data_IF_597256608762
#
_entry.id   IF_597256608762
#
_cell.length_a   1.000
_cell.length_b   1.000
_cell.length_c   1.000
_cell.angle_alpha   90.00
_cell.angle_beta   90.00
_cell.angle_gamma   90.00
#
_symmetry.space_group_name_H-M   'P 1'
#
loop_
_entity.id
_entity.type
_entity.pdbx_description
1 polymer ?
#
# COMPACT_ATOMS: atom_id res chain seq x y z
N UNK A 1 31.97 -11.77 -14.42
CA UNK A 1 31.13 -11.05 -15.18
C UNK A 1 29.86 -11.37 -15.04
N UNK A 2 29.45 -12.07 -14.43
CA UNK A 2 27.69 -12.51 -14.28
C UNK A 2 27.43 -11.68 -13.42
N UNK A 3 28.01 -10.83 -12.14
CA UNK A 3 27.31 -10.47 -10.93
C UNK A 3 27.32 -9.04 -11.42
N UNK A 4 27.16 -8.51 -12.88
CA UNK A 4 27.13 -7.48 -13.29
C UNK A 4 25.66 -6.92 -13.99
N UNK A 5 25.08 -8.33 -14.08
CA UNK A 5 23.86 -7.66 -14.72
C UNK A 5 22.22 -8.55 -13.75
N UNK A 6 22.92 -8.86 -13.11
CA UNK A 6 21.77 -10.01 -12.12
C UNK A 6 21.68 -8.67 -11.10
N UNK A 7 22.51 -8.23 -10.18
CA UNK A 7 22.66 -6.75 -9.93
C UNK A 7 21.39 -5.72 -10.00
N UNK A 8 21.75 -5.20 -11.27
CA UNK A 8 20.19 -4.09 -12.14
C UNK A 8 19.20 -4.99 -11.90
N UNK A 9 19.16 -5.83 -12.36
CA UNK A 9 17.68 -6.69 -12.76
C UNK A 9 16.57 -6.92 -11.27
N UNK A 10 17.58 -7.46 -9.91
CA UNK A 10 17.02 -7.71 -9.19
C UNK A 10 16.36 -6.48 -8.49
N UNK A 11 17.49 -5.43 -8.36
CA UNK A 11 17.08 -4.09 -8.19
C UNK A 11 15.80 -3.31 -8.92
N UNK A 12 15.58 -3.64 -10.32
CA UNK A 12 14.43 -3.61 -10.64
C UNK A 12 13.35 -4.29 -10.84
N UNK A 13 13.79 -5.49 -10.43
CA UNK A 13 12.21 -6.55 -10.08
C UNK A 13 11.47 -5.82 -8.39
N UNK A 14 12.85 -5.47 -7.84
CA UNK A 14 12.41 -4.80 -6.63
C UNK A 14 11.60 -3.53 -6.69
N UNK A 15 12.28 -2.74 -7.58
CA UNK A 15 11.34 -1.55 -7.72
C UNK A 15 10.07 -1.86 -8.30
N UNK A 16 9.42 -2.49 -9.29
CA UNK A 16 8.32 -2.58 -9.49
C UNK A 16 7.38 -3.39 -8.36
N UNK A 17 7.99 -4.24 -7.69
CA UNK A 17 6.97 -5.13 -6.37
C UNK A 17 6.78 -3.66 -5.40
N UNK A 18 7.81 -3.00 -5.20
CA UNK A 18 7.43 -1.84 -4.56
C UNK A 18 6.09 -0.76 -5.51
N UNK A 19 5.93 -0.09 -6.10
CA UNK A 19 4.83 -0.01 -7.14
C UNK A 19 3.80 -0.85 -6.91
N UNK A 20 3.84 -1.97 -7.33
CA UNK A 20 2.86 -3.11 -7.16
C UNK A 20 2.38 -2.69 -5.73
N UNK A 21 2.87 -2.95 -4.68
CA UNK A 21 2.62 -2.53 -3.44
C UNK A 21 2.17 -1.16 -3.35
N UNK A 22 2.05 0.28 -3.38
CA UNK A 22 1.52 1.25 -3.40
C UNK A 22 0.12 1.23 -3.85
N UNK A 23 0.27 0.81 -5.49
CA UNK A 23 -1.04 0.52 -6.22
C UNK A 23 -2.03 0.13 -5.33
N UNK A 24 -1.54 -1.55 -5.09
CA UNK A 24 -2.75 -2.29 -4.14
C UNK A 24 -2.92 -1.29 -2.84
N UNK A 25 -2.41 -0.65 -2.71
CA UNK A 25 -2.67 0.06 -1.19
C UNK A 25 -3.62 0.99 -1.73
N UNK A 26 -3.39 1.79 -3.08
CA UNK A 26 -4.40 2.95 -3.29
C UNK A 26 -5.83 2.23 -3.49
N UNK A 27 -5.37 1.33 -4.36
CA UNK A 27 -6.99 0.63 -4.70
C UNK A 27 -7.82 0.38 -3.18
N UNK A 28 -7.23 -0.31 -2.50
CA UNK A 28 -7.91 -0.49 -0.89
C UNK A 28 -8.24 0.58 -0.26
N UNK A 29 -7.52 2.03 -0.30
CA UNK A 29 -7.76 3.17 0.22
C UNK A 29 -9.01 3.60 -0.63
N UNK A 30 -8.79 3.80 -1.52
CA UNK A 30 -9.92 3.63 -2.87
C UNK A 30 -10.95 3.11 -2.62
N UNK A 31 -11.34 1.75 -2.56
CA UNK A 31 -12.58 0.90 -2.03
C UNK A 31 -13.25 1.10 -0.56
N UNK A 32 -12.28 1.75 0.57
CA UNK A 32 -12.85 2.18 1.59
C UNK A 32 -13.23 3.21 1.64
N UNK A 33 -12.60 4.53 0.78
CA UNK A 33 -13.64 5.61 0.72
C UNK A 33 -14.61 5.15 -0.24
N UNK A 34 -14.59 4.92 -1.47
CA UNK A 34 -15.89 5.11 -2.16
C UNK A 34 -16.92 3.81 -1.72
N UNK A 35 -16.91 3.29 -0.61
CA UNK A 35 -18.27 2.08 -0.32
C UNK A 35 -18.10 1.98 1.86
N UNK A 36 -17.48 2.22 1.76
CA UNK A 36 -17.22 1.91 3.52
C UNK A 36 -16.88 3.58 4.08
N UNK A 37 -17.04 4.72 3.68
CA UNK A 37 -16.75 6.03 4.09
C UNK A 37 -16.39 6.90 5.48
N UNK A 38 -17.58 5.98 6.40
CA UNK A 38 -17.57 6.39 7.55
C UNK A 38 -16.35 5.57 8.54
N UNK A 39 -16.09 4.57 7.93
CA UNK A 39 -14.65 3.50 8.32
C UNK A 39 -13.61 4.13 7.93
N UNK A 40 -13.37 4.84 6.39
CA UNK A 40 -12.24 5.77 5.81
C UNK A 40 -12.01 6.73 6.80
N UNK A 41 -13.41 7.16 7.33
CA UNK A 41 -13.25 8.41 8.43
C UNK A 41 -13.20 8.21 9.63
N UNK A 42 -13.51 6.70 10.19
CA UNK A 42 -12.91 6.48 11.66
C UNK A 42 -10.99 6.05 11.19
N UNK A 43 -10.61 5.43 10.48
CA UNK A 43 -9.33 5.04 10.32
C UNK A 43 -8.85 6.07 9.85
N UNK A 44 -8.84 7.82 10.37
CA UNK A 44 -8.00 8.76 10.26
C UNK A 44 -7.72 9.64 8.77
N UNK A 45 -8.82 9.17 7.89
CA UNK A 45 -9.41 9.59 6.17
C UNK A 45 -7.82 8.99 5.52
N UNK A 46 -7.58 7.80 5.33
CA UNK A 46 -5.73 7.45 4.94
C UNK A 46 -6.01 7.66 3.80
N UNK A 47 -4.72 9.01 3.03
CA UNK A 47 -4.53 8.90 2.03
C UNK A 47 -3.83 7.61 0.88
N UNK A 48 -4.03 7.85 -0.28
CA UNK A 48 -3.26 6.86 -1.24
C UNK A 48 -1.63 7.75 -1.28
N UNK A 49 -0.99 6.77 -2.12
CA UNK A 49 0.59 6.71 -2.67
C UNK A 49 0.53 8.05 -3.45
N UNK A 50 -0.10 7.40 -4.50
CA UNK A 50 -1.12 8.21 -5.85
C UNK A 50 -2.45 8.62 -6.02
N UNK A 51 -2.96 7.93 -5.55
CA UNK A 51 -4.73 7.91 -5.15
C UNK A 51 -5.03 9.35 -4.56
N UNK A 52 -5.70 10.12 -4.97
CA UNK A 52 -6.24 11.17 -3.88
C UNK A 52 -7.87 11.26 -3.94
N UNK A 53 -8.92 11.61 -3.31
CA UNK A 53 -10.04 11.79 -3.74
C UNK A 53 -10.39 12.70 -4.35
N UNK A 54 -11.15 12.41 -5.51
CA UNK A 54 -11.25 13.88 -6.17
C UNK A 54 -12.72 14.82 -5.88
N UNK A 55 -12.66 16.15 -5.32
CA UNK A 55 -13.83 16.84 -5.29
C UNK A 55 -13.16 17.10 -3.74
N UNK A 56 -12.39 17.27 -3.34
CA UNK A 56 -12.09 18.37 -1.93
C UNK A 56 -11.36 19.61 -2.10
N UNK A 57 -12.99 20.49 -2.22
CA UNK A 57 -12.38 22.29 -1.85
C UNK A 57 -12.15 22.46 0.04
N UNK A 58 -10.81 22.52 0.06
CA UNK A 58 -9.94 23.29 0.83
C UNK A 58 -9.92 25.29 0.79
N UNK A 59 -10.23 25.20 1.78
CA UNK A 59 -10.24 26.10 3.13
C UNK A 59 -10.47 25.91 4.07
N UNK A 60 -12.07 25.25 3.96
CA UNK A 60 -12.89 25.81 5.34
C UNK A 60 -13.60 24.49 6.08
N UNK A 61 -14.06 23.55 6.07
CA UNK A 61 -14.07 22.47 6.67
C UNK A 61 -14.04 21.08 6.04
N UNK A 62 -12.99 20.41 6.19
CA UNK A 62 -12.09 19.37 6.09
C UNK A 62 -12.62 17.65 6.03
N UNK A 63 -12.87 16.99 4.73
CA UNK A 63 -12.13 16.08 4.42
C UNK A 63 -10.65 15.17 4.32
N UNK A 64 -10.14 15.57 4.04
CA UNK A 64 -8.85 15.87 3.96
C UNK A 64 -7.88 14.23 3.84
N UNK A 65 -7.43 13.86 3.24
CA UNK A 65 -6.64 12.62 3.19
C UNK A 65 -5.13 12.97 3.87
N UNK A 66 -5.63 12.03 5.24
CA UNK A 66 -3.73 12.22 5.69
C UNK A 66 -2.91 11.52 5.58
N UNK A 67 -1.79 11.90 5.40
CA UNK A 67 -0.41 10.80 5.24
C UNK A 67 -0.14 9.80 6.51
N UNK A 68 -0.85 10.03 7.81
CA UNK A 68 -0.31 9.92 8.77
C UNK A 68 -1.48 8.72 9.12
N UNK A 69 -2.66 8.75 8.36
CA UNK A 69 -4.02 7.92 8.66
C UNK A 69 -3.13 6.45 7.49
N UNK A 70 -2.81 7.36 6.46
CA UNK A 70 -1.98 6.16 5.18
C UNK A 70 -0.97 5.33 5.94
N UNK A 71 -0.18 5.93 7.00
CA UNK A 71 1.13 5.31 7.76
C UNK A 71 0.16 4.16 8.38
N UNK A 72 -0.83 4.85 9.63
CA UNK A 72 -1.21 4.01 10.15
C UNK A 72 -2.09 2.54 9.87
N UNK A 73 -3.27 2.75 8.81
CA UNK A 73 -3.72 1.92 7.99
C UNK A 73 -2.63 0.83 7.02
N UNK A 74 -1.66 1.28 6.76
CA UNK A 74 -0.46 0.47 5.63
C UNK A 74 0.02 0.28 6.90
N UNK A 75 0.55 0.08 8.05
CA UNK A 75 1.38 -0.66 8.60
C UNK A 75 0.11 -2.20 9.67
N UNK A 76 -1.53 -1.14 9.82
CA UNK A 76 -2.36 -2.18 10.51
C UNK A 76 -2.80 -3.26 10.21
N UNK A 77 -3.01 -3.00 8.30
CA UNK A 77 -3.70 -3.78 7.10
C UNK A 77 -3.32 -4.74 6.97
N UNK A 78 -1.17 -4.37 6.96
CA UNK A 78 -0.22 -5.48 6.73
C UNK A 78 -0.32 -7.38 7.90
N UNK A 79 -1.39 -6.76 8.98
CA UNK A 79 -1.05 -7.70 10.20
C UNK A 79 -2.91 -7.97 10.47
N UNK A 80 -3.47 -6.79 10.01
CA UNK A 80 -4.91 -7.17 10.78
C UNK A 80 -6.04 -7.06 9.52
N UNK A 81 -6.88 -8.02 9.13
CA UNK A 81 -7.83 -7.73 8.02
C UNK A 81 -8.57 -7.27 8.77
N UNK A 82 -9.30 -5.77 8.68
CA UNK A 82 -10.55 -4.79 8.72
C UNK A 82 -11.69 -5.68 8.27
N UNK A 83 -13.18 -5.60 9.17
CA UNK A 83 -14.33 -6.12 9.43
C UNK A 83 -14.82 -5.83 7.87
N UNK A 84 -15.02 -4.13 7.61
CA UNK A 84 -15.50 -4.35 5.92
C UNK A 84 -14.66 -4.65 5.13
N UNK A 85 -13.57 -5.53 4.88
CA UNK A 85 -12.73 -6.69 3.97
C UNK A 85 -13.65 -7.66 4.00
N UNK A 86 -13.82 -8.15 4.91
CA UNK A 86 -14.53 -9.64 5.16
C UNK A 86 -15.46 -10.26 4.32
N UNK A 87 -16.10 -9.12 4.20
CA UNK A 87 -17.36 -8.79 3.43
C UNK A 87 -17.49 -8.68 1.66
N UNK A 88 -16.08 -7.93 1.67
CA UNK A 88 -15.89 -7.71 0.33
C UNK A 88 -14.56 -8.14 -0.69
N UNK A 89 -15.19 -9.18 -1.38
CA UNK A 89 -13.87 -9.54 -2.25
C UNK A 89 -13.10 -8.75 -2.74
N UNK A 90 -13.28 -7.75 -3.34
CA UNK A 90 -12.59 -6.69 -3.97
C UNK A 90 -11.19 -6.62 -3.30
N UNK A 91 -11.94 -6.10 -2.39
CA UNK A 91 -11.44 -5.72 -0.87
C UNK A 91 -9.95 -6.50 -0.42
N UNK A 92 -10.67 -7.81 -0.16
CA UNK A 92 -9.63 -8.98 0.05
C UNK A 92 -8.77 -9.32 -0.59
N UNK A 93 -8.89 -9.69 -2.08
CA UNK A 93 -7.87 -9.63 -3.09
C UNK A 93 -6.68 -8.38 -3.18
N UNK A 94 -7.22 -7.44 -2.96
CA UNK A 94 -6.74 -6.12 -2.82
C UNK A 94 -5.68 -6.25 -1.37
N UNK A 95 -6.12 -6.40 -0.31
CA UNK A 95 -5.04 -6.43 0.49
C UNK A 95 -4.14 -7.74 0.92
N UNK A 96 -4.70 -8.92 -0.10
CA UNK A 96 -3.54 -9.97 -0.48
C UNK A 96 -2.56 -9.45 -1.22
N UNK A 97 -2.70 -8.86 -1.82
CA UNK A 97 -1.88 -8.23 -3.33
C UNK A 97 -0.83 -7.10 -1.87
N UNK A 98 -1.27 -6.24 -1.55
CA UNK A 98 -0.96 -5.45 -0.73
C UNK A 98 0.12 -6.25 0.02
N UNK A 99 -0.40 -7.25 0.87
CA UNK A 99 0.51 -7.97 1.39
C UNK A 99 1.43 -9.30 1.17
N UNK A 100 1.00 -9.82 0.12
CA UNK A 100 2.32 -10.16 -0.89
C UNK A 100 3.50 -9.46 -1.05
N UNK A 101 2.81 -8.40 -1.63
CA UNK A 101 4.34 -7.39 -2.33
C UNK A 101 5.21 -6.97 -1.24
N UNK A 102 4.45 -6.31 -0.30
CA UNK A 102 5.37 -6.25 0.98
C UNK A 102 6.26 -6.81 1.59
N UNK A 103 5.53 -8.32 1.95
CA UNK A 103 6.52 -9.78 2.33
C UNK A 103 7.61 -9.81 0.65
N UNK A 104 7.37 -9.77 -0.29
CA UNK A 104 8.27 -9.87 -1.74
C UNK A 104 9.34 -9.00 -1.34
N UNK A 105 9.41 -7.69 -0.96
CA UNK A 105 9.71 -6.53 -0.89
C UNK A 105 10.57 -6.97 0.17
N UNK A 106 10.11 -7.13 1.43
CA UNK A 106 11.43 -7.41 2.48
C UNK A 106 11.92 -8.68 2.61
N UNK A 107 11.58 -9.87 2.02
CA UNK A 107 12.41 -10.83 1.65
C UNK A 107 13.39 -10.56 0.67
N UNK A 108 13.16 -10.16 -0.47
CA UNK A 108 14.20 -9.37 -1.23
C UNK A 108 15.45 -8.68 -0.81
N UNK A 109 14.87 -7.33 -0.41
CA UNK A 109 16.19 -6.45 0.59
C UNK A 109 16.57 -7.14 1.48
N UNK A 110 16.36 -8.47 2.38
CA UNK A 110 16.78 -8.66 3.38
C UNK A 110 18.03 -9.57 2.65
N UNK A 111 17.74 -10.61 1.44
CA UNK A 111 18.50 -10.93 0.91
C UNK A 111 19.36 -10.29 0.21
N UNK A 112 19.12 -9.61 -0.92
CA UNK A 112 20.00 -8.45 -1.06
C UNK A 112 21.29 -8.02 -0.05
N UNK A 113 20.67 -7.84 0.93
CA UNK A 113 21.35 -7.10 1.65
C UNK A 113 22.29 -8.38 2.64
N UNK A 114 22.08 -10.06 2.83
CA UNK A 114 22.86 -10.71 3.44
C UNK A 114 24.00 -11.20 2.19
N UNK A 115 23.96 -11.08 1.14
CA UNK A 115 24.61 -11.04 -0.39
C UNK A 115 25.63 -9.89 -0.39
N UNK A 116 25.31 -8.71 0.15
CA UNK A 116 26.41 -7.55 -0.08
C UNK A 116 26.37 -7.19 -0.96
N UNK A 117 24.71 -6.97 -1.76
CA UNK A 117 24.68 -6.52 -3.03
C UNK A 117 23.89 -4.96 -2.23
N UNK A 118 24.07 -4.33 -1.00
CA UNK A 118 23.46 -3.37 -0.69
C UNK A 118 24.74 -2.53 -0.23
#
# INVERSE_FOLDING_TARGET
>A
MKSGVIFPVVLFCQFLVLIAAFVSFDRLVQIEYDQYYAQWSADGKPAGFFWRPSGVSYPDGSDAPSPVGRLVCGLLWLFTTPKWVRGNAMAARRLRQFRLCVLVWNVGFLTALSAGLL
#
